data_IF_489996991856
#
_entry.id   IF_489996991856
#
_cell.length_a   1.000
_cell.length_b   1.000
_cell.length_c   1.000
_cell.angle_alpha   90.00
_cell.angle_beta   90.00
_cell.angle_gamma   90.00
#
_symmetry.space_group_name_H-M   'P 1'
#
loop_
_entity.id
_entity.type
_entity.pdbx_description
1 polymer ?
#
# COMPACT_ATOMS: atom_id res chain seq x y z
N UNK A 1 -14.25 -13.17 -13.70
CA UNK A 1 -13.25 -12.38 -13.79
C UNK A 1 -13.15 -11.96 -12.39
N UNK A 2 -12.05 -12.14 -11.70
CA UNK A 2 -11.05 -11.63 -10.61
C UNK A 2 -10.89 -10.21 -10.59
N UNK A 3 -10.88 -9.75 -9.66
CA UNK A 3 -10.47 -8.19 -10.13
C UNK A 3 -9.37 -7.68 -9.16
N UNK A 4 -8.56 -6.53 -10.25
CA UNK A 4 -7.37 -5.85 -9.78
C UNK A 4 -8.03 -4.33 -7.94
N UNK A 5 -7.82 -4.60 -7.25
CA UNK A 5 -8.15 -3.61 -5.92
C UNK A 5 -7.16 -3.09 -5.59
N UNK A 6 -7.47 -1.74 -5.31
CA UNK A 6 -6.21 -0.59 -5.09
C UNK A 6 -7.28 0.37 -3.70
N UNK A 7 -6.87 0.02 -2.51
CA UNK A 7 -6.86 0.05 -1.31
C UNK A 7 -6.03 1.08 -0.61
N UNK A 8 -6.19 2.02 -0.63
CA UNK A 8 -5.16 3.12 -0.61
C UNK A 8 -5.64 3.92 0.67
N UNK A 9 -5.02 4.80 1.30
CA UNK A 9 -5.01 5.35 2.54
C UNK A 9 -3.67 6.41 3.22
N UNK A 10 -4.02 7.47 4.13
CA UNK A 10 -2.43 8.02 4.41
C UNK A 10 -1.56 7.08 5.32
N UNK A 11 -0.40 7.55 5.88
CA UNK A 11 -0.10 6.98 7.11
C UNK A 11 -0.82 6.61 8.51
N UNK A 12 -0.88 6.02 9.21
CA UNK A 12 -1.83 5.51 10.38
C UNK A 12 -3.06 5.50 9.89
N UNK A 13 -3.91 4.93 8.46
CA UNK A 13 -4.53 3.95 7.70
C UNK A 13 -5.20 2.93 8.32
N UNK A 14 -4.58 2.00 9.62
CA UNK A 14 -4.16 0.38 9.01
C UNK A 14 -4.68 -0.28 8.29
N UNK A 15 -4.10 0.20 6.70
CA UNK A 15 -3.51 -0.56 5.74
C UNK A 15 -2.97 -2.01 6.16
N UNK A 16 -1.46 -2.02 6.89
CA UNK A 16 -1.45 -3.26 7.15
C UNK A 16 -1.93 -4.58 8.05
N UNK A 17 -2.91 -3.89 9.17
CA UNK A 17 -3.42 -4.72 9.76
C UNK A 17 -4.98 -5.40 8.34
N UNK A 18 -5.13 -4.55 7.65
CA UNK A 18 -6.26 -5.29 7.14
C UNK A 18 -5.47 -6.09 5.93
N UNK A 19 -3.88 -5.66 5.36
CA UNK A 19 -3.19 -6.79 4.77
C UNK A 19 -3.49 -8.05 5.60
N UNK A 20 -3.27 -8.18 6.41
CA UNK A 20 -2.79 -8.90 8.03
C UNK A 20 -4.01 -10.19 8.06
N UNK A 21 -5.33 -9.16 8.36
CA UNK A 21 -6.40 -9.61 8.45
C UNK A 21 -7.32 -10.65 7.28
N UNK A 22 -6.98 -9.71 6.14
CA UNK A 22 -7.46 -10.22 4.48
C UNK A 22 -6.77 -11.75 4.39
N UNK A 23 -5.31 -11.78 4.78
CA UNK A 23 -4.55 -13.04 4.53
C UNK A 23 -5.22 -14.19 5.24
N UNK A 24 -5.19 -13.80 6.63
CA UNK A 24 -5.84 -14.41 7.66
C UNK A 24 -7.18 -15.17 7.11
N UNK A 25 -7.76 -14.45 7.05
CA UNK A 25 -9.48 -14.67 6.64
C UNK A 25 -9.36 -15.93 5.37
N UNK A 26 -9.06 -15.59 4.57
CA UNK A 26 -8.24 -16.97 3.28
C UNK A 26 -7.83 -18.08 4.22
N UNK A 27 -6.34 -17.62 4.94
CA UNK A 27 -5.83 -19.22 5.10
C UNK A 27 -6.83 -19.66 6.30
N UNK A 28 -7.44 -19.24 7.00
CA UNK A 28 -8.50 -19.89 8.06
C UNK A 28 -9.31 -20.78 7.85
N UNK A 29 -9.56 -20.56 6.14
CA UNK A 29 -10.66 -21.69 5.99
C UNK A 29 -9.83 -22.34 4.84
N UNK A 30 -8.19 -22.54 4.58
CA UNK A 30 -7.85 -23.49 4.23
C UNK A 30 -7.09 -22.94 2.70
N UNK A 31 -7.64 -21.81 2.41
CA UNK A 31 -7.15 -21.19 1.46
C UNK A 31 -6.06 -20.55 1.34
N UNK A 32 -5.22 -20.64 0.18
CA UNK A 32 -3.86 -20.30 -0.61
C UNK A 32 -4.05 -18.43 -0.32
N UNK A 33 -3.61 -17.58 0.00
CA UNK A 33 -3.34 -16.21 0.00
C UNK A 33 -1.93 -15.84 0.12
N UNK A 34 -1.44 -15.65 -1.30
CA UNK A 34 -0.14 -15.02 -1.37
C UNK A 34 -0.10 -13.10 -0.85
N UNK A 35 1.27 -13.31 -0.02
CA UNK A 35 1.30 -12.00 0.38
C UNK A 35 2.85 -11.55 -0.12
N UNK A 36 2.71 -10.11 -0.77
CA UNK A 36 4.01 -9.72 -1.56
C UNK A 36 4.11 -7.90 -0.52
N UNK A 37 5.75 -7.62 -0.77
CA UNK A 37 5.61 -6.29 -0.36
C UNK A 37 6.74 -5.77 -1.47
N UNK A 38 7.62 -4.49 -1.56
CA UNK A 38 8.54 -4.09 -2.52
C UNK A 38 9.59 -3.91 -1.11
N UNK A 39 10.85 -3.81 -2.00
CA UNK A 39 12.06 -4.04 -1.19
C UNK A 39 12.87 -2.77 -0.80
N UNK A 40 11.65 -1.62 -0.76
CA UNK A 40 12.11 0.27 -0.52
C UNK A 40 11.63 0.25 0.55
N UNK A 41 10.99 -1.09 1.42
CA UNK A 41 10.42 -0.80 2.51
C UNK A 41 11.39 -1.65 3.64
N UNK A 42 12.42 -0.93 4.25
CA UNK A 42 13.24 -2.04 5.11
C UNK A 42 13.10 -1.67 6.68
N UNK A 43 11.75 -0.75 6.91
CA UNK A 43 11.20 -0.72 8.09
C UNK A 43 10.74 -1.77 9.10
N UNK A 44 10.04 -2.36 8.37
CA UNK A 44 9.55 -3.96 8.86
C UNK A 44 10.15 -4.94 8.91
N UNK A 45 11.42 -5.59 8.87
CA UNK A 45 11.92 -6.18 8.78
C UNK A 45 12.16 -7.09 6.93
N UNK A 46 13.08 -7.62 6.76
CA UNK A 46 13.08 -8.59 5.71
C UNK A 46 12.16 -9.43 5.55
N UNK A 47 11.27 -9.18 4.10
CA UNK A 47 10.21 -9.80 4.08
C UNK A 47 9.13 -10.25 4.64
N UNK A 48 8.59 -8.85 5.62
CA UNK A 48 7.75 -8.84 6.75
C UNK A 48 6.50 -7.72 6.72
N UNK A 49 5.88 -7.71 6.55
CA UNK A 49 4.69 -6.63 7.25
C UNK A 49 4.31 -6.83 8.36
N UNK A 50 4.41 -5.56 8.87
CA UNK A 50 4.18 -5.52 10.43
C UNK A 50 3.29 -4.49 10.37
N UNK A 51 2.25 -4.68 11.11
CA UNK A 51 1.50 -4.02 11.84
C UNK A 51 1.88 -2.94 13.13
N UNK A 52 0.90 -1.70 13.37
CA UNK A 52 1.56 -0.87 14.46
C UNK A 52 1.27 -1.58 15.91
N UNK A 53 -0.25 -2.23 15.71
CA UNK A 53 -0.71 -3.39 16.95
C UNK A 53 0.30 -4.82 17.32
N UNK A 54 1.47 -4.91 16.69
CA UNK A 54 2.05 -5.96 16.78
C UNK A 54 1.92 -7.61 16.03
N UNK A 55 1.13 -7.51 14.90
CA UNK A 55 0.97 -8.22 14.42
C UNK A 55 1.61 -8.39 12.92
N UNK A 56 2.23 -9.33 12.33
CA UNK A 56 3.13 -9.88 11.58
C UNK A 56 2.66 -10.62 10.37
N UNK A 57 3.46 -10.44 9.00
CA UNK A 57 2.48 -11.59 8.39
C UNK A 57 4.32 -11.38 7.27
N UNK A 58 4.65 -13.20 7.31
CA UNK A 58 5.68 -13.06 6.30
C UNK A 58 5.40 -12.85 4.52
N UNK A 59 6.32 -12.48 3.66
CA UNK A 59 5.70 -12.06 2.72
C UNK A 59 6.49 -12.27 1.70
N UNK A 60 6.47 -12.24 0.39
CA UNK A 60 7.67 -12.63 -0.81
C UNK A 60 7.84 -11.09 -1.43
N UNK A 61 8.94 -10.54 -1.76
CA UNK A 61 8.87 -9.12 -2.52
C UNK A 61 8.45 -9.70 -4.22
N UNK A 62 7.80 -8.57 -4.62
CA UNK A 62 7.76 -8.27 -5.53
C UNK A 62 9.32 -8.28 -6.53
N UNK A 63 8.83 -9.04 -7.69
CA UNK A 63 9.77 -9.16 -8.32
C UNK A 63 9.06 -8.73 -10.07
N UNK A 64 10.41 -8.60 -11.04
CA UNK A 64 9.83 -8.29 -12.31
C UNK A 64 9.00 -9.60 -12.96
N UNK A 65 9.29 -10.99 -12.68
CA UNK A 65 8.35 -12.38 -12.81
C UNK A 65 7.56 -12.35 -12.01
N UNK A 66 7.16 -11.44 -11.33
CA UNK A 66 5.73 -11.94 -10.20
C UNK A 66 4.19 -12.63 -10.96
N UNK A 67 4.30 -12.29 -12.04
CA UNK A 67 3.34 -12.83 -12.96
C UNK A 67 3.87 -14.67 -12.67
N UNK A 68 4.79 -15.04 -13.59
CA UNK A 68 5.39 -16.19 -13.88
C UNK A 68 5.04 -16.82 -12.19
N UNK A 69 5.97 -15.99 -11.76
CA UNK A 69 6.01 -17.12 -10.55
C UNK A 69 4.60 -17.13 -9.41
N UNK A 70 3.38 -16.50 -9.13
CA UNK A 70 2.38 -16.56 -9.14
C UNK A 70 1.31 -17.52 -9.96
N UNK A 71 1.78 -17.45 -11.37
CA UNK A 71 1.07 -18.82 -12.33
C UNK A 71 1.46 -19.86 -11.81
N UNK A 72 3.23 -19.97 -11.52
CA UNK A 72 4.04 -21.71 -11.02
C UNK A 72 3.56 -22.09 -10.18
N UNK A 73 3.07 -21.21 -9.04
CA UNK A 73 2.59 -21.71 -7.59
C UNK A 73 0.96 -21.89 -7.90
N UNK A 74 0.35 -21.60 -8.47
CA UNK A 74 -1.07 -21.45 -8.49
C UNK A 74 -1.03 -22.58 -9.52
N UNK A 75 -0.37 -23.20 -10.38
CA UNK A 75 -0.69 -24.71 -11.20
C UNK A 75 -0.28 -25.64 -10.55
N UNK A 76 0.43 -25.07 -9.20
CA UNK A 76 1.30 -26.40 -7.99
C UNK A 76 0.19 -26.80 -7.11
N UNK A 77 -0.70 -25.41 -6.66
CA UNK A 77 -1.91 -25.53 -5.47
C UNK A 77 -2.08 -23.75 -6.17
N UNK A 78 -3.88 -24.05 -5.99
CA UNK A 78 -5.08 -23.63 -6.30
C UNK A 78 -4.35 -22.05 -5.06
N UNK A 79 -4.12 -21.35 -6.23
CA UNK A 79 -4.28 -19.42 -5.25
C UNK A 79 -5.26 -18.96 -5.10
N UNK A 80 -5.91 -18.32 -4.16
CA UNK A 80 -7.25 -17.90 -4.09
C UNK A 80 -7.50 -16.29 -3.82
N UNK A 81 -5.95 -15.91 -3.53
CA UNK A 81 -5.69 -14.32 -3.84
C UNK A 81 -4.03 -13.98 -3.68
N UNK A 82 -4.03 -12.75 -4.17
CA UNK A 82 -3.11 -12.25 -3.68
C UNK A 82 -3.14 -11.02 -3.19
N UNK A 83 -2.13 -10.37 -2.15
CA UNK A 83 -2.32 -9.34 -1.29
C UNK A 83 -1.27 -8.51 -1.27
N UNK A 84 -0.97 -7.12 -2.00
CA UNK A 84 0.32 -6.12 -2.00
C UNK A 84 0.69 -5.61 -1.20
N UNK A 85 1.76 -5.40 -0.13
CA UNK A 85 1.95 -3.70 0.17
C UNK A 85 3.15 -2.87 -0.49
N UNK A 86 2.42 -1.99 0.19
CA UNK A 86 3.22 -0.60 -0.23
C UNK A 86 3.70 -0.41 -1.98
N UNK A 87 1.97 -0.87 -2.21
CA UNK A 87 1.99 -0.93 -3.84
C UNK A 87 2.29 0.60 -4.29
N UNK A 88 2.29 1.75 -3.62
CA UNK A 88 2.85 2.99 -4.19
C UNK A 88 4.24 3.11 -4.98
N UNK A 89 4.97 2.05 -4.57
CA UNK A 89 6.57 2.10 -5.29
C UNK A 89 6.96 1.02 -6.38
N UNK A 90 5.41 0.33 -6.89
CA UNK A 90 5.18 -0.57 -7.82
C UNK A 90 5.62 0.69 -9.31
N UNK A 91 6.13 -0.04 -10.35
CA UNK A 91 6.87 0.17 -11.22
C UNK A 91 5.66 -0.03 -12.45
N UNK A 92 5.23 1.11 -13.16
CA UNK A 92 3.94 1.12 -14.35
C UNK A 92 3.70 -0.85 -14.83
N UNK A 93 5.03 -1.27 -14.91
CA UNK A 93 5.01 -2.54 -15.36
C UNK A 93 4.35 -3.60 -14.30
N UNK A 94 5.03 -3.78 -13.30
CA UNK A 94 4.29 -4.54 -11.84
C UNK A 94 3.07 -4.33 -11.82
N UNK A 95 2.21 -3.05 -11.82
CA UNK A 95 0.80 -3.12 -12.09
C UNK A 95 0.52 -3.82 -13.10
N UNK A 96 1.02 -3.71 -14.34
CA UNK A 96 0.39 -4.28 -15.14
C UNK A 96 0.42 -5.99 -15.09
N UNK A 97 1.59 -6.59 -14.87
CA UNK A 97 1.83 -8.08 -14.40
C UNK A 97 0.50 -8.39 -13.24
N UNK A 98 0.06 -7.30 -12.02
CA UNK A 98 -0.49 -7.54 -11.44
C UNK A 98 -2.53 -7.23 -11.61
N UNK A 99 -2.56 -6.98 -12.98
CA UNK A 99 -3.62 -7.18 -13.30
C UNK A 99 -3.95 -7.93 -14.45
N UNK A 100 -3.38 -8.86 -15.03
CA UNK A 100 -2.73 -9.76 -15.78
C UNK A 100 -3.12 -10.89 -14.91
N UNK A 101 -2.57 -10.72 -13.82
CA UNK A 101 -2.85 -12.52 -12.72
C UNK A 101 -4.50 -12.49 -12.24
N UNK A 102 -4.97 -11.71 -12.18
CA UNK A 102 -6.51 -10.97 -11.99
C UNK A 102 -7.49 -11.78 -13.65
N UNK A 103 -6.63 -11.10 -14.80
CA UNK A 103 -7.46 -11.55 -16.16
C UNK A 103 -7.35 -12.93 -16.17
N UNK A 104 -6.06 -12.90 -16.29
CA UNK A 104 -5.92 -14.65 -17.18
C UNK A 104 -5.64 -15.98 -15.87
N UNK A 105 -5.87 -15.03 -14.53
CA UNK A 105 -5.75 -16.37 -13.48
C UNK A 105 -7.07 -16.56 -12.82
N UNK A 106 -7.68 -15.49 -13.00
CA UNK A 106 -8.70 -14.89 -12.32
C UNK A 106 -8.41 -15.06 -10.55
N UNK A 107 -7.67 -15.06 -10.72
CA UNK A 107 -6.85 -14.62 -9.27
C UNK A 107 -7.11 -12.86 -8.59
N UNK A 108 -8.02 -12.87 -7.47
CA UNK A 108 -8.50 -11.27 -6.80
C UNK A 108 -6.98 -11.01 -6.65
N UNK A 109 -6.77 -9.67 -7.21
CA UNK A 109 -5.07 -9.34 -6.50
C UNK A 109 -5.84 -7.93 -5.38
N UNK A 110 -4.81 -7.63 -4.46
CA UNK A 110 -5.42 -6.64 -3.61
C UNK A 110 -4.34 -5.73 -3.05
N UNK A 111 -4.22 -4.55 -3.71
CA UNK A 111 -3.05 -3.94 -4.07
C UNK A 111 -3.36 -2.82 -2.70
N UNK A 112 -2.69 -2.46 -1.57
CA UNK A 112 -3.02 -1.45 -0.37
C UNK A 112 -1.24 -0.17 -0.60
N UNK A 113 -1.58 0.84 -0.79
CA UNK A 113 -0.47 1.88 -0.79
C UNK A 113 -0.91 3.27 -0.28
N UNK A 114 0.05 4.20 0.02
CA UNK A 114 -0.36 5.59 -0.21
C UNK A 114 -0.88 6.11 -1.59
N UNK A 115 -2.02 6.80 -1.51
CA UNK A 115 -1.89 7.63 -2.95
C UNK A 115 -1.25 8.93 -3.52
N UNK A 116 -0.33 9.88 -2.21
CA UNK A 116 0.45 10.40 -2.49
C UNK A 116 1.66 10.48 -1.56
N UNK A 117 2.80 11.35 -2.19
CA UNK A 117 3.97 11.38 -0.87
C UNK A 117 3.58 12.69 0.14
N UNK A 118 4.49 13.09 0.52
CA UNK A 118 4.23 13.95 1.59
C UNK A 118 4.13 15.87 1.18
N UNK A 119 4.33 15.83 -0.31
CA UNK A 119 4.37 16.97 -1.00
C UNK A 119 2.90 16.94 -1.66
N UNK A 120 2.30 15.76 -1.59
CA UNK A 120 0.60 16.06 -2.34
C UNK A 120 1.01 15.60 -4.20
N UNK A 121 2.41 14.96 -4.06
CA UNK A 121 2.37 14.68 -5.55
C UNK A 121 1.68 12.72 -5.46
N UNK A 122 1.28 12.60 -6.91
CA UNK A 122 1.25 10.95 -7.08
C UNK A 122 2.21 10.24 -7.14
N UNK A 123 2.29 8.97 -6.73
CA UNK A 123 3.06 8.07 -6.29
C UNK A 123 3.21 7.33 -7.90
N UNK A 124 4.25 6.45 -8.30
CA UNK A 124 4.12 6.09 -9.86
C UNK A 124 3.05 5.28 -9.98
N UNK A 125 3.08 4.45 -9.09
CA UNK A 125 2.52 2.50 -8.70
C UNK A 125 1.10 3.35 -8.54
N UNK A 126 0.57 3.84 -7.78
CA UNK A 126 -0.23 4.46 -6.95
C UNK A 126 -0.96 5.36 -8.45
N UNK A 127 -0.58 6.04 -9.19
CA UNK A 127 -1.05 6.38 -10.56
C UNK A 127 -1.56 5.41 -11.29
N UNK A 128 -0.94 4.52 -11.80
CA UNK A 128 -1.42 3.58 -12.49
C UNK A 128 -2.27 2.60 -12.02
N UNK A 129 -2.27 2.08 -10.54
CA UNK A 129 -3.22 1.72 -9.99
C UNK A 129 -4.99 2.30 -9.91
N UNK A 130 -5.09 4.08 -10.10
CA UNK A 130 -6.29 4.20 -9.67
C UNK A 130 -6.23 4.71 -11.41
N UNK A 131 -5.60 4.37 -12.67
CA UNK A 131 -6.06 4.06 -13.86
C UNK A 131 -6.60 2.89 -14.24
N UNK A 132 -5.83 1.89 -13.94
CA UNK A 132 -6.46 0.71 -13.82
C UNK A 132 -7.10 -0.44 -13.40
N UNK A 133 -7.21 0.33 -11.53
CA UNK A 133 -8.28 -0.83 -10.70
C UNK A 133 -9.68 -1.01 -11.33
N UNK A 134 -10.31 -2.65 -10.81
CA UNK A 134 -11.92 -2.19 -11.12
C UNK A 134 -12.64 -1.83 -10.01
N UNK A 135 -11.63 -1.96 -8.81
CA UNK A 135 -12.37 -1.45 -7.54
C UNK A 135 -11.10 -0.54 -6.27
N UNK A 136 -11.60 0.70 -6.28
CA UNK A 136 -10.99 1.83 -5.39
C UNK A 136 -11.23 2.15 -3.98
N UNK A 137 -10.90 1.85 -2.72
CA UNK A 137 -11.11 1.96 -1.75
C UNK A 137 -10.32 3.43 -0.59
N UNK A 138 -10.81 3.99 -0.20
CA UNK A 138 -10.39 5.14 0.62
C UNK A 138 -10.10 4.85 2.27
N UNK A 139 -9.17 3.61 2.85
CA UNK A 139 -8.95 3.66 3.90
C UNK A 139 -8.94 5.22 4.76
N UNK A 140 -9.71 5.19 5.51
CA UNK A 140 -10.25 6.39 6.31
C UNK A 140 -9.58 6.58 7.76
N UNK A 141 -8.92 7.71 8.30
CA UNK A 141 -8.33 7.75 9.32
C UNK A 141 -8.64 9.36 9.49
N UNK A 142 -8.09 10.01 10.66
CA UNK A 142 -8.28 11.04 11.57
C UNK A 142 -7.35 12.15 11.16
N UNK A 143 -7.50 13.17 11.06
CA UNK A 143 -6.27 14.00 11.22
C UNK A 143 -5.73 14.51 12.42
N UNK A 144 -4.73 14.47 12.32
CA UNK A 144 -3.43 14.79 13.30
C UNK A 144 -3.96 16.14 14.18
N UNK A 145 -4.61 16.86 13.73
CA UNK A 145 -4.15 18.05 13.98
C UNK A 145 -6.21 18.77 14.32
N UNK A 146 -7.34 18.31 13.84
CA UNK A 146 -8.69 17.62 14.01
C UNK A 146 -9.01 17.31 13.66
N UNK A 147 -10.67 16.95 13.74
CA UNK A 147 -11.59 16.34 14.06
C UNK A 147 -12.20 15.64 12.71
N UNK A 148 -11.13 15.95 11.42
CA UNK A 148 -11.84 15.95 10.09
C UNK A 148 -10.78 14.26 9.48
N UNK A 149 -11.65 14.03 8.69
CA UNK A 149 -11.24 12.83 7.84
C UNK A 149 -9.76 13.37 6.91
N UNK A 150 -8.39 12.70 7.43
CA UNK A 150 -8.02 12.93 6.92
C UNK A 150 -7.07 12.59 5.85
N UNK A 151 -6.67 13.37 4.28
CA UNK A 151 -6.80 12.77 3.21
C UNK A 151 -5.23 13.08 2.64
N UNK A 152 -4.44 13.47 3.09
CA UNK A 152 -2.93 13.81 3.26
C UNK A 152 -1.68 13.53 4.09
N UNK A 153 -0.66 13.22 3.84
CA UNK A 153 0.47 12.98 4.84
C UNK A 153 1.81 14.34 4.34
N UNK A 154 1.67 14.38 6.38
CA UNK A 154 2.14 15.94 6.03
C UNK A 154 3.64 15.07 7.20
N UNK A 155 5.11 15.76 6.18
CA UNK A 155 6.51 15.28 6.94
C UNK A 155 6.78 15.97 7.64
N UNK A 156 7.50 15.54 9.28
CA UNK A 156 7.74 16.48 9.98
C UNK A 156 9.24 16.43 10.41
N UNK A 157 10.29 17.57 10.02
CA UNK A 157 11.31 17.46 10.51
C UNK A 157 12.02 18.35 11.82
N UNK A 158 12.00 17.61 12.69
CA UNK A 158 12.07 17.90 14.22
C UNK A 158 10.85 19.02 15.27
N UNK A 159 9.71 17.79 14.38
CA UNK A 159 8.70 18.31 14.92
C UNK A 159 7.81 19.48 13.83
N UNK A 160 8.87 20.18 13.15
CA UNK A 160 8.20 21.33 11.80
C UNK A 160 7.55 20.88 11.06
N UNK A 161 6.12 21.16 10.05
CA UNK A 161 5.81 20.56 8.95
C UNK A 161 7.09 21.08 7.94
N UNK A 162 7.04 20.51 6.66
CA UNK A 162 8.04 20.17 5.83
C UNK A 162 7.17 19.77 4.66
N UNK A 163 7.17 20.94 3.30
CA UNK A 163 6.75 19.67 2.04
C UNK A 163 7.87 19.82 0.75
N UNK A 164 9.45 20.27 1.25
CA UNK A 164 10.43 20.15 0.88
C UNK A 164 11.62 18.69 1.07
N UNK A 165 12.38 18.19 0.15
CA UNK A 165 13.15 17.32 0.08
C UNK A 165 13.10 16.38 -0.62
N UNK A 166 13.69 14.91 -0.51
CA UNK A 166 13.41 13.86 -1.65
C UNK A 166 12.28 12.90 -0.80
N UNK A 167 11.58 12.35 -1.53
CA UNK A 167 10.18 11.25 -1.24
C UNK A 167 10.52 10.19 -0.64
N UNK A 168 11.83 9.57 -0.57
CA UNK A 168 12.33 8.37 0.09
C UNK A 168 13.32 9.34 0.70
N UNK A 169 13.09 9.05 1.94
CA UNK A 169 14.51 9.54 3.08
C UNK A 169 14.49 8.90 4.59
N UNK A 170 15.54 7.92 4.57
CA UNK A 170 15.38 7.54 6.09
C UNK A 170 16.28 8.20 6.53
N UNK A 171 15.30 8.35 8.16
CA UNK A 171 15.99 9.38 9.31
C UNK A 171 14.92 9.20 10.17
N UNK A 172 15.16 10.48 11.02
CA UNK A 172 14.51 10.40 12.08
C UNK A 172 13.05 11.07 12.32
N UNK A 173 12.44 11.12 11.16
CA UNK A 173 11.28 12.26 10.44
C UNK A 173 10.07 11.48 10.77
N UNK A 174 8.98 11.89 11.10
CA UNK A 174 7.76 11.32 11.76
C UNK A 174 6.93 12.27 10.48
N UNK A 175 5.85 11.26 10.08
CA UNK A 175 4.96 11.57 9.13
C UNK A 175 3.61 11.18 10.00
N UNK A 176 2.88 11.85 9.68
CA UNK A 176 0.79 12.53 10.57
C UNK A 176 0.30 12.38 9.27
N UNK A 177 -1.01 12.14 9.41
CA UNK A 177 -2.02 11.74 8.48
C UNK A 177 -3.01 13.60 8.89
N UNK A 178 -2.64 14.21 7.75
CA UNK A 178 -3.74 15.91 7.97
C UNK A 178 -4.83 15.72 6.63
N UNK A 179 -5.98 16.76 7.57
CA UNK A 179 -6.48 17.57 6.11
C UNK A 179 -6.45 18.10 5.52
N UNK A 180 -6.74 18.83 4.57
CA UNK A 180 -6.64 19.74 3.50
C UNK A 180 -5.99 21.12 4.00
N UNK A 181 -7.16 20.80 4.69
CA UNK A 181 -7.33 22.62 5.94
C UNK A 181 -5.90 22.48 6.77
N UNK A 182 -5.68 21.66 7.39
CA UNK A 182 -4.34 21.86 8.42
C UNK A 182 -3.23 21.72 7.87
N UNK A 183 -3.14 20.60 6.34
CA UNK A 183 -2.20 20.75 5.55
C UNK A 183 -1.67 22.03 5.12
N UNK A 184 -2.62 22.92 4.25
CA UNK A 184 -1.55 24.15 4.02
C UNK A 184 -1.70 25.50 5.01
N UNK A 185 -2.33 25.04 5.91
CA UNK A 185 -2.08 26.21 7.24
C UNK A 185 -0.94 25.51 8.08
N UNK A 186 -0.64 24.65 7.96
CA UNK A 186 0.63 23.99 8.71
C UNK A 186 1.94 24.67 8.10
N UNK A 187 1.35 24.46 6.57
CA UNK A 187 3.18 24.69 5.62
C UNK A 187 3.13 26.31 4.98
N UNK A 188 2.29 27.01 5.88
CA UNK A 188 1.96 28.55 5.01
C UNK A 188 1.98 28.58 3.64
N UNK A 189 1.07 27.72 3.25
CA UNK A 189 0.44 27.46 1.77
C UNK A 189 -0.76 28.47 1.30
N UNK A 190 -0.70 28.97 0.14
CA UNK A 190 -2.43 29.64 -0.34
C UNK A 190 -3.26 28.78 -0.64
#
# INVERSE_FOLDING_TARGET
>A
MAKLYYRYGTMQSNKSNQIITTHHQYTTQGKQCLAYSTPVDTRSGYRKIKSRIGLELVCEYITDTIYEDVKTIHERNKVHAVVVDEAQFLSKRDVHHLSDIADDLDIPVICFGLKTDFRNQLFQGSQVLLELADAIDELKTICQFCNKKATLNMRLLDGRPTNVGETIQIGDEEYVPVCRKCYKERLGLD
#
